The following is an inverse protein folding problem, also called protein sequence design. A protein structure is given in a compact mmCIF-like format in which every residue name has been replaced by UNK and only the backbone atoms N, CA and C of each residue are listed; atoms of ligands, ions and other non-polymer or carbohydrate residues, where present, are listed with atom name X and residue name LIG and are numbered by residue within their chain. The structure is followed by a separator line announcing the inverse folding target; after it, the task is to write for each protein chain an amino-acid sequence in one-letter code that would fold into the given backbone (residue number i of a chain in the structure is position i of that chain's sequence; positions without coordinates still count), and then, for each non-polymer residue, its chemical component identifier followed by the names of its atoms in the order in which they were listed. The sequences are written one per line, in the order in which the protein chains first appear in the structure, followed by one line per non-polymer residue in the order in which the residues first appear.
data_IF_721237611960
#
_entry.id   IF_721237611960
#
_cell.length_a   1.000
_cell.length_b   1.000
_cell.length_c   1.000
_cell.angle_alpha   90.00
_cell.angle_beta   90.00
_cell.angle_gamma   90.00
#
_symmetry.space_group_name_H-M   'P 1'
#
loop_
_entity.id
_entity.type
_entity.pdbx_description
1 polymer ?
#
# COMPACT_ATOMS: atom_id res chain seq x y z
N UNK A 1 6.92 -17.97 -9.00
CA UNK A 1 6.10 -17.86 -9.90
C UNK A 1 5.70 -16.80 -9.65
N UNK A 2 5.82 -15.52 -10.75
CA UNK A 2 5.34 -14.53 -10.44
C UNK A 2 3.56 -14.25 -11.16
N UNK A 3 3.10 -14.28 -9.88
CA UNK A 3 1.44 -13.81 -10.06
C UNK A 3 1.81 -12.65 -10.27
N UNK A 4 1.29 -12.60 -11.68
CA UNK A 4 0.79 -11.17 -12.10
C UNK A 4 -0.76 -10.63 -10.65
N UNK A 5 -0.17 -9.42 -10.01
CA UNK A 5 -0.61 -8.54 -9.14
C UNK A 5 -1.74 -7.36 -10.18
N UNK A 6 -2.40 -7.96 -10.18
CA UNK A 6 -3.46 -7.06 -10.61
C UNK A 6 -4.33 -6.18 -10.23
N UNK A 7 -5.19 -5.36 -10.48
CA UNK A 7 -6.45 -4.83 -9.54
C UNK A 7 -7.69 -5.93 -9.04
N UNK A 8 -7.90 -6.65 -9.54
CA UNK A 8 -9.03 -7.83 -8.96
C UNK A 8 -8.10 -8.62 -8.07
N UNK A 9 -6.80 -9.17 -8.27
CA UNK A 9 -6.25 -10.26 -7.45
C UNK A 9 -5.79 -9.67 -6.23
N UNK A 10 -5.55 -8.25 -6.10
CA UNK A 10 -6.13 -7.21 -5.06
C UNK A 10 -6.81 -6.95 -4.15
N UNK A 11 -8.50 -6.78 -4.84
CA UNK A 11 -9.62 -6.83 -4.40
C UNK A 11 -9.67 -7.90 -3.75
N UNK A 12 -9.28 -9.23 -4.16
CA UNK A 12 -10.04 -10.58 -3.76
C UNK A 12 -8.92 -11.25 -2.87
N UNK A 13 -7.51 -10.75 -2.51
CA UNK A 13 -6.71 -11.11 -1.74
C UNK A 13 -7.15 -10.94 -0.44
N UNK A 14 -7.02 -12.25 0.26
CA UNK A 14 -7.00 -12.15 1.95
C UNK A 14 -5.95 -11.71 2.95
N UNK A 15 -6.24 -10.99 4.36
CA UNK A 15 -5.12 -10.39 5.00
C UNK A 15 -3.87 -11.47 5.15
N UNK A 16 -4.24 -12.47 5.59
CA UNK A 16 -3.04 -13.56 5.42
C UNK A 16 -2.45 -13.09 3.87
N UNK A 17 -2.87 -13.47 2.69
CA UNK A 17 -2.18 -13.63 1.90
C UNK A 17 -1.39 -12.31 1.57
N UNK A 18 -1.68 -10.96 2.15
CA UNK A 18 -1.09 -10.07 2.26
C UNK A 18 0.29 -10.37 2.97
N UNK A 19 0.20 -10.71 4.15
CA UNK A 19 1.17 -10.99 5.36
C UNK A 19 1.86 -12.21 5.01
N UNK A 20 1.29 -13.33 4.12
CA UNK A 20 2.45 -13.95 3.31
C UNK A 20 3.38 -13.70 2.18
N UNK A 21 2.81 -12.86 1.25
CA UNK A 21 3.78 -11.91 0.63
C UNK A 21 4.67 -10.77 1.48
N UNK A 22 4.02 -10.37 2.50
CA UNK A 22 5.70 -9.46 2.99
C UNK A 22 6.67 -10.41 3.81
N UNK A 23 5.85 -11.46 4.16
CA UNK A 23 6.97 -12.64 4.90
C UNK A 23 7.88 -13.22 3.64
N UNK A 24 7.45 -13.55 2.29
CA UNK A 24 8.25 -14.19 1.12
C UNK A 24 9.15 -13.17 1.42
N UNK A 25 9.67 -12.38 0.83
CA UNK A 25 10.89 -10.92 1.19
C UNK A 25 10.71 -9.30 0.48
N UNK A 26 11.61 -9.14 0.93
CA UNK A 26 11.84 -7.21 0.54
C UNK A 26 11.07 -7.19 -0.64
N UNK A 27 11.67 -7.91 -1.74
CA UNK A 27 11.47 -7.84 -3.10
C UNK A 27 10.21 -8.16 -3.69
N UNK A 28 9.86 -9.03 -2.93
CA UNK A 28 7.70 -9.57 -3.41
C UNK A 28 7.34 -8.62 -2.21
N UNK A 29 7.38 -7.73 -1.28
CA UNK A 29 6.98 -7.11 -0.89
C UNK A 29 6.74 -5.39 -1.82
N UNK A 30 7.88 -5.42 -2.02
CA UNK A 30 8.46 -3.97 -2.97
C UNK A 30 7.31 -4.40 -4.47
N UNK A 31 7.23 -5.47 -4.87
CA UNK A 31 6.25 -5.93 -6.27
C UNK A 31 4.85 -5.59 -5.16
N UNK A 32 4.53 -6.48 -4.29
CA UNK A 32 2.85 -5.88 -4.10
C UNK A 32 2.66 -4.43 -3.22
N UNK A 33 3.80 -3.63 -3.22
CA UNK A 33 3.48 -1.96 -2.71
C UNK A 33 3.62 -1.14 -4.04
N UNK A 34 4.28 -1.75 -4.67
CA UNK A 34 4.42 -1.04 -6.32
C UNK A 34 2.46 -1.30 -7.30
N UNK A 35 2.28 -2.57 -6.84
CA UNK A 35 1.36 -3.26 -8.05
C UNK A 35 0.01 -2.56 -6.87
N UNK A 36 -0.20 -1.85 -5.65
CA UNK A 36 -0.97 -0.94 -4.98
C UNK A 36 -0.87 0.62 -5.45
N UNK A 37 0.22 0.84 -5.16
CA UNK A 37 0.39 2.34 -5.32
C UNK A 37 0.04 2.77 -7.03
N UNK A 38 0.35 1.79 -8.09
CA UNK A 38 -0.33 1.76 -9.67
C UNK A 38 -1.71 2.31 -9.63
N UNK A 39 -2.76 1.67 -9.03
CA UNK A 39 -3.91 1.60 -8.56
C UNK A 39 -4.22 3.17 -8.24
N UNK A 40 -3.65 3.71 -7.35
CA UNK A 40 -3.60 4.75 -7.04
C UNK A 40 -3.58 6.03 -7.22
N UNK A 41 -4.32 7.04 -7.77
CA UNK A 41 -4.35 8.27 -8.04
C UNK A 41 -4.10 9.20 -6.60
N UNK A 42 -2.81 9.77 -6.95
CA UNK A 42 -2.19 11.15 -6.12
C UNK A 42 -2.75 12.40 -6.87
N UNK A 43 -3.74 13.24 -5.69
CA UNK A 43 -3.80 14.87 -6.06
C UNK A 43 -2.45 15.58 -6.22
N UNK A 44 -2.97 16.09 -7.30
CA UNK A 44 -1.89 17.30 -8.09
C UNK A 44 -0.95 17.74 -6.73
N UNK A 45 0.22 17.85 -7.08
CA UNK A 45 1.42 18.57 -6.09
C UNK A 45 1.43 17.84 -4.23
N UNK A 46 1.28 16.52 -4.26
CA UNK A 46 1.29 15.55 -3.61
C UNK A 46 2.40 14.47 -3.84
N UNK A 47 3.49 14.18 -3.03
CA UNK A 47 3.71 13.01 -2.77
C UNK A 47 3.00 11.95 -3.11
N UNK A 48 3.13 10.35 -3.43
CA UNK A 48 2.89 9.26 -2.59
C UNK A 48 3.89 8.16 -2.85
N UNK A 49 3.99 8.12 -0.98
CA UNK A 49 5.31 6.60 -0.93
C UNK A 49 4.75 5.86 -0.42
N UNK A 50 5.36 4.68 -0.68
CA UNK A 50 5.11 2.94 -0.38
C UNK A 50 6.64 2.99 0.70
N UNK A 51 5.79 2.29 1.77
CA UNK A 51 6.80 1.18 2.79
C UNK A 51 7.54 0.45 2.36
N UNK A 52 8.91 0.02 2.08
CA UNK A 52 9.77 -0.93 1.87
C UNK A 52 10.24 -1.81 2.97
N UNK A 53 10.38 -1.50 4.18
CA UNK A 53 11.03 -1.72 5.76
C UNK A 53 10.04 -1.26 6.66
N UNK A 54 10.56 -0.52 7.03
CA UNK A 54 9.70 -0.09 8.59
C UNK A 54 9.87 1.15 8.75
N UNK A 55 10.04 2.08 7.84
CA UNK A 55 10.08 3.52 7.50
C UNK A 55 8.38 4.15 7.99
N UNK A 56 7.67 3.69 8.27
CA UNK A 56 6.51 4.40 8.16
C UNK A 56 5.70 3.20 9.81
N UNK A 57 6.18 2.27 10.10
CA UNK A 57 6.54 1.20 11.69
C UNK A 57 6.36 0.03 11.18
N UNK A 58 6.17 -0.41 9.91
CA UNK A 58 6.16 -1.13 10.07
C UNK A 58 4.86 -2.13 10.26
N UNK A 59 3.31 -1.75 10.69
CA UNK A 59 2.34 -2.28 10.97
C UNK A 59 1.94 -3.00 9.88
N UNK A 60 2.01 -2.69 8.91
CA UNK A 60 0.73 -3.36 7.84
C UNK A 60 1.79 -4.04 6.86
N UNK A 61 1.59 -4.64 5.93
CA UNK A 61 1.77 -5.59 4.74
C UNK A 61 2.14 -3.97 3.45
N UNK A 62 1.29 -3.53 2.83
CA UNK A 62 1.83 -2.69 2.18
C UNK A 62 0.71 -1.17 2.80
N UNK A 63 2.11 -0.32 3.33
CA UNK A 63 1.66 0.81 3.91
C UNK A 63 1.87 2.17 2.33
N UNK A 64 1.23 2.86 2.35
CA UNK A 64 1.14 3.87 1.27
C UNK A 64 1.13 5.57 2.22
N UNK A 65 1.75 6.48 1.74
CA UNK A 65 1.65 7.80 2.62
C UNK A 65 1.25 8.88 1.42
N UNK A 66 0.33 9.60 1.26
CA UNK A 66 0.24 11.02 1.06
C UNK A 66 0.42 11.73 1.40
N UNK A 67 1.29 12.81 1.21
CA UNK A 67 1.61 14.01 1.53
C UNK A 67 1.53 15.21 0.54
N UNK A 68 1.19 15.75 1.00
CA UNK A 68 0.82 17.55 0.18
C UNK A 68 2.00 18.43 0.27
N UNK A 69 2.61 18.73 -0.97
CA UNK A 69 3.49 19.84 -0.76
C UNK A 69 3.97 20.92 -0.06
N UNK A 70 3.11 20.68 0.80
CA UNK A 70 3.16 22.36 2.27
C UNK A 70 3.39 21.44 3.90
N UNK A 71 3.70 20.24 3.37
CA UNK A 71 3.75 19.14 4.35
C UNK A 71 3.00 19.22 5.63
N UNK A 72 1.87 19.88 5.82
CA UNK A 72 1.19 20.27 6.76
C UNK A 72 0.52 19.35 7.61
N UNK A 73 -0.22 18.22 6.62
CA UNK A 73 -0.75 16.57 7.10
C UNK A 73 0.29 16.32 6.44
N UNK A 74 0.19 14.47 6.34
CA UNK A 74 -0.25 13.41 5.55
C UNK A 74 -0.85 12.03 6.06
N UNK A 75 -1.71 11.59 4.74
CA UNK A 75 -2.95 10.79 5.07
C UNK A 75 -2.37 9.73 4.70
N UNK A 76 -2.39 8.64 5.61
CA UNK A 76 -2.17 7.09 4.95
C UNK A 76 -3.10 6.23 4.58
N UNK A 77 -2.68 5.13 3.72
CA UNK A 77 -3.26 4.21 2.75
C UNK A 77 -2.74 3.55 3.66
N UNK A 78 -4.06 2.46 4.09
CA UNK A 78 -3.79 1.16 4.26
C UNK A 78 -4.30 0.04 3.49
N UNK A 79 -4.48 -0.52 3.41
CA UNK A 79 -5.33 -1.58 2.56
C UNK A 79 -5.62 -3.05 3.44
N UNK A 80 -6.41 -2.49 4.32
CA UNK A 80 -7.26 -3.68 5.03
C UNK A 80 -8.47 -4.44 3.94
N UNK A 81 -8.48 -5.78 4.43
CA UNK A 81 -9.25 -6.51 2.97
C UNK A 81 -10.85 -6.03 3.06
N UNK A 82 -11.25 -5.02 3.82
CA UNK A 82 -12.31 -4.66 3.35
C UNK A 82 -12.31 -3.54 2.34
N UNK A 83 -12.59 -3.45 1.21
CA UNK A 83 -12.53 -2.47 -0.21
C UNK A 83 -11.28 -1.43 -0.18
N UNK A 84 -11.08 -1.65 -1.25
CA UNK A 84 -10.37 -0.61 -2.09
C UNK A 84 -10.97 0.89 -1.53
N UNK A 85 -12.48 0.45 -1.58
CA UNK A 85 -13.02 2.41 -1.31
C UNK A 85 -12.85 2.82 0.26
N UNK A 86 -12.54 1.54 0.95
CA UNK A 86 -13.15 2.35 2.03
C UNK A 86 -11.10 1.89 2.61
N UNK A 87 -10.40 3.13 2.33
CA UNK A 87 -8.85 3.14 3.20
C UNK A 87 -9.66 3.35 4.25
N UNK A 88 -9.32 3.08 5.48
CA UNK A 88 -9.06 3.88 6.37
C UNK A 88 -8.30 4.84 6.49
N UNK A 89 -8.33 6.70 6.75
CA UNK A 89 -7.64 7.51 6.65
C UNK A 89 -7.70 7.74 8.00
N UNK A 90 -6.25 7.61 8.70
CA UNK A 90 -5.70 7.65 9.65
C UNK A 90 -5.29 9.15 9.75
N UNK A 91 -5.22 9.93 10.81
CA UNK A 91 -4.79 11.45 11.30
C UNK A 91 -2.82 11.12 11.57
#
# INVERSE_FOLDING_TARGET
MKTELTLNVLQTMSAQEYEDIRAAGSDERRELTHAVMRELDAPDNWTMNGEYGSEFGGFFPVQVRFTPATNVFTWRYVHQVTSLRSGCWFW
#
